data_IF_620422781540
#
_entry.id   IF_620422781540
#
_cell.length_a   1.000
_cell.length_b   1.000
_cell.length_c   1.000
_cell.angle_alpha   90.00
_cell.angle_beta   90.00
_cell.angle_gamma   90.00
#
_symmetry.space_group_name_H-M   'P 1'
#
loop_
_entity.id
_entity.type
_entity.pdbx_description
1 polymer ?
#
# COMPACT_ATOMS: atom_id res chain seq x y z
N UNK A 1 -73.20 -25.26 -1.91
CA UNK A 1 -72.09 -25.67 -2.16
C UNK A 1 -70.92 -25.58 -3.12
N UNK A 2 -71.10 -24.31 -3.48
CA UNK A 2 -69.97 -23.86 -4.85
C UNK A 2 -68.36 -23.99 -4.52
N UNK A 3 -67.88 -23.53 -3.37
CA UNK A 3 -66.62 -23.17 -2.77
C UNK A 3 -65.99 -24.56 -2.40
N UNK A 4 -66.34 -25.63 -2.60
CA UNK A 4 -65.33 -27.17 -2.56
C UNK A 4 -65.11 -27.34 -3.68
N UNK A 5 -65.73 -26.77 -4.77
CA UNK A 5 -65.04 -27.16 -6.48
C UNK A 5 -64.44 -26.50 -6.97
N UNK A 6 -64.53 -24.86 -6.49
CA UNK A 6 -63.34 -24.08 -6.65
C UNK A 6 -61.79 -24.28 -5.89
N UNK A 7 -61.66 -24.64 -4.95
CA UNK A 7 -60.96 -24.78 -3.89
C UNK A 7 -59.87 -26.09 -4.33
N UNK A 8 -60.75 -27.08 -4.95
CA UNK A 8 -60.85 -28.53 -5.62
C UNK A 8 -59.80 -28.16 -6.75
N UNK A 9 -60.26 -27.88 -7.69
CA UNK A 9 -59.80 -26.78 -9.19
C UNK A 9 -58.43 -25.89 -8.93
N UNK A 10 -58.38 -25.33 -7.86
CA UNK A 10 -57.35 -24.11 -7.87
C UNK A 10 -55.97 -25.67 -7.09
N UNK A 11 -56.22 -26.42 -6.12
CA UNK A 11 -55.40 -27.13 -5.92
C UNK A 11 -54.48 -28.01 -6.60
N UNK A 12 -55.47 -28.31 -7.72
CA UNK A 12 -55.12 -29.13 -9.03
C UNK A 12 -54.12 -28.45 -9.75
N UNK A 13 -55.03 -27.02 -9.76
CA UNK A 13 -53.94 -26.25 -11.14
C UNK A 13 -52.55 -25.85 -10.65
N UNK A 14 -52.48 -25.60 -9.20
CA UNK A 14 -51.54 -25.60 -8.52
C UNK A 14 -49.84 -26.48 -8.36
N UNK A 15 -50.76 -27.76 -8.59
CA UNK A 15 -49.97 -28.59 -8.10
C UNK A 15 -49.32 -29.34 -9.49
N UNK A 16 -50.16 -28.68 -10.67
CA UNK A 16 -50.14 -29.24 -12.20
C UNK A 16 -48.89 -27.52 -12.34
N UNK A 17 -49.29 -27.16 -12.10
CA UNK A 17 -48.26 -25.62 -12.29
C UNK A 17 -46.99 -26.08 -11.41
N UNK A 18 -47.36 -26.47 -10.39
CA UNK A 18 -45.92 -26.74 -9.43
C UNK A 18 -44.79 -27.84 -10.08
N UNK A 19 -46.00 -28.88 -10.90
CA UNK A 19 -45.17 -29.91 -11.40
C UNK A 19 -44.62 -29.92 -13.17
N UNK A 20 -45.45 -29.13 -13.33
CA UNK A 20 -44.72 -28.68 -15.37
C UNK A 20 -44.24 -27.20 -15.27
N UNK A 21 -43.87 -26.69 -13.68
CA UNK A 21 -42.95 -25.43 -14.05
C UNK A 21 -41.76 -26.08 -13.79
N UNK A 22 -40.94 -26.39 -14.28
CA UNK A 22 -39.47 -26.96 -14.63
C UNK A 22 -39.26 -28.77 -13.97
N UNK A 23 -38.91 -29.27 -14.82
CA UNK A 23 -37.76 -30.79 -14.77
C UNK A 23 -36.48 -29.83 -13.90
N UNK A 24 -36.37 -30.95 -12.99
CA UNK A 24 -35.23 -30.68 -11.98
C UNK A 24 -33.78 -30.33 -12.78
N UNK A 25 -33.66 -30.31 -14.13
CA UNK A 25 -32.70 -30.16 -15.01
C UNK A 25 -33.15 -28.19 -15.33
N UNK A 26 -34.30 -28.26 -15.75
CA UNK A 26 -34.27 -26.45 -16.25
C UNK A 26 -34.27 -25.99 -14.92
N UNK A 27 -34.57 -26.00 -13.77
CA UNK A 27 -34.24 -24.89 -12.78
C UNK A 27 -32.91 -24.97 -12.48
N UNK A 28 -31.98 -26.01 -12.78
CA UNK A 28 -30.87 -26.18 -12.31
C UNK A 28 -30.06 -25.38 -13.67
N UNK A 29 -30.63 -25.67 -14.79
CA UNK A 29 -29.96 -24.48 -15.52
C UNK A 29 -30.32 -23.60 -15.51
N UNK A 30 -31.51 -22.54 -15.28
CA UNK A 30 -32.23 -21.39 -14.17
C UNK A 30 -30.82 -20.91 -13.96
N UNK A 31 -30.76 -21.55 -12.42
CA UNK A 31 -30.07 -21.01 -11.39
C UNK A 31 -28.51 -20.86 -11.67
N UNK A 32 -27.82 -22.06 -12.72
CA UNK A 32 -26.61 -21.53 -13.78
C UNK A 32 -26.47 -20.72 -14.53
N UNK A 33 -27.44 -20.25 -15.26
CA UNK A 33 -27.77 -19.13 -15.85
C UNK A 33 -27.81 -18.12 -15.27
N UNK A 34 -28.74 -18.15 -13.86
CA UNK A 34 -28.91 -16.55 -13.18
C UNK A 34 -27.67 -16.24 -12.27
N UNK A 35 -27.38 -17.32 -12.02
CA UNK A 35 -25.79 -17.28 -11.39
C UNK A 35 -24.56 -17.09 -12.18
N UNK A 36 -24.47 -17.61 -13.24
CA UNK A 36 -23.26 -16.84 -14.61
C UNK A 36 -23.96 -15.49 -14.70
N UNK A 37 -25.10 -14.74 -15.33
CA UNK A 37 -25.25 -13.70 -15.45
C UNK A 37 -25.40 -12.66 -14.38
N UNK A 38 -25.50 -12.82 -12.94
CA UNK A 38 -24.90 -12.22 -11.78
C UNK A 38 -23.47 -12.08 -11.48
N UNK A 39 -23.00 -13.21 -11.47
CA UNK A 39 -21.12 -13.56 -11.81
C UNK A 39 -20.80 -12.39 -12.89
N UNK A 40 -21.15 -12.28 -14.06
CA UNK A 40 -20.91 -11.98 -15.27
C UNK A 40 -20.86 -10.03 -15.00
N UNK A 41 -22.31 -10.21 -14.75
CA UNK A 41 -22.63 -8.07 -14.19
C UNK A 41 -22.45 -7.86 -12.94
N UNK A 42 -21.71 -8.85 -12.04
CA UNK A 42 -20.97 -8.18 -10.93
C UNK A 42 -19.35 -8.08 -11.29
N UNK A 43 -19.04 -8.96 -12.09
CA UNK A 43 -17.38 -8.83 -12.38
C UNK A 43 -17.16 -7.53 -13.22
N UNK A 44 -18.22 -7.04 -14.47
CA UNK A 44 -18.40 -6.10 -14.96
C UNK A 44 -18.41 -5.30 -14.72
N UNK A 45 -19.85 -4.97 -13.06
CA UNK A 45 -20.59 -3.83 -12.92
C UNK A 45 -19.76 -3.09 -11.72
N UNK A 46 -19.22 -3.93 -10.63
CA UNK A 46 -18.01 -3.66 -9.34
C UNK A 46 -16.94 -5.00 -9.46
N UNK A 47 -15.96 -4.87 -10.05
CA UNK A 47 -14.93 -5.23 -10.08
C UNK A 47 -14.29 -4.78 -8.85
N UNK A 48 -13.82 -5.66 -8.09
CA UNK A 48 -12.77 -5.88 -7.15
C UNK A 48 -11.56 -5.25 -7.30
N UNK A 49 -11.69 -3.80 -7.02
CA UNK A 49 -10.10 -3.23 -7.54
C UNK A 49 -9.13 -3.67 -6.91
N UNK A 50 -8.27 -4.37 -7.65
CA UNK A 50 -7.10 -5.27 -7.61
C UNK A 50 -5.77 -4.26 -6.68
N UNK A 51 -5.66 -3.11 -6.93
CA UNK A 51 -5.02 -2.25 -6.56
C UNK A 51 -5.52 -1.57 -5.02
N UNK A 52 -6.46 -1.75 -4.24
CA UNK A 52 -7.01 -1.28 -3.37
C UNK A 52 -6.58 -1.80 -2.44
N UNK A 53 -6.64 -3.24 -1.93
CA UNK A 53 -5.53 -3.75 -0.72
C UNK A 53 -4.11 -3.60 -0.82
N UNK A 54 -3.56 -3.54 -1.92
CA UNK A 54 -1.82 -3.41 -2.11
C UNK A 54 -2.03 -1.82 -1.38
N UNK A 55 -2.97 -0.45 -1.92
CA UNK A 55 -2.58 0.44 -1.64
C UNK A 55 -3.17 0.54 0.01
N UNK A 56 -3.80 -0.03 0.52
CA UNK A 56 -4.09 0.10 1.97
C UNK A 56 -2.72 -0.88 2.82
N UNK A 57 -2.47 -1.95 2.23
CA UNK A 57 -1.41 -2.48 2.79
C UNK A 57 -0.18 -1.73 2.89
N UNK A 58 0.34 -0.99 1.90
CA UNK A 58 1.48 0.35 1.69
C UNK A 58 1.27 1.20 2.61
N UNK A 59 -0.26 1.79 2.63
CA UNK A 59 -0.20 3.09 3.84
C UNK A 59 -0.64 2.19 4.92
N UNK A 60 -0.42 0.93 5.61
CA UNK A 60 -0.66 0.58 6.90
C UNK A 60 0.79 0.21 7.19
N UNK A 61 1.70 -0.10 6.54
CA UNK A 61 3.42 -0.70 6.26
C UNK A 61 4.10 0.88 6.67
N UNK A 62 3.28 2.00 6.09
CA UNK A 62 4.14 3.34 6.69
C UNK A 62 3.77 3.93 7.49
N UNK A 63 2.73 3.95 7.58
CA UNK A 63 1.40 4.61 9.08
C UNK A 63 2.48 3.86 9.88
N UNK A 64 2.12 2.43 10.39
CA UNK A 64 2.98 2.30 11.01
C UNK A 64 4.58 2.38 11.99
N UNK A 65 5.32 2.30 10.60
CA UNK A 65 6.74 2.69 10.90
C UNK A 65 6.97 4.16 11.41
N UNK A 66 5.54 5.24 10.50
CA UNK A 66 5.85 6.50 11.17
C UNK A 66 5.56 6.40 12.74
N UNK A 67 4.60 5.59 13.15
CA UNK A 67 4.05 5.49 14.62
C UNK A 67 5.48 5.39 15.58
N UNK A 68 6.44 3.91 15.21
CA UNK A 68 7.45 3.22 15.45
C UNK A 68 8.61 4.61 15.84
N UNK A 69 9.01 5.50 14.56
CA UNK A 69 9.85 6.77 14.71
C UNK A 69 9.19 8.10 15.70
N UNK A 70 8.04 8.02 16.10
CA UNK A 70 7.28 8.71 16.48
C UNK A 70 7.71 8.48 17.87
N UNK A 71 7.49 6.84 18.50
CA UNK A 71 7.82 6.55 19.56
C UNK A 71 9.08 6.46 19.96
N UNK A 72 9.91 6.28 19.13
CA UNK A 72 11.55 6.38 19.35
C UNK A 72 12.14 7.50 19.33
N UNK A 73 11.45 8.35 18.70
CA UNK A 73 12.04 9.98 19.11
C UNK A 73 11.54 10.40 20.15
N UNK A 74 10.19 10.05 21.14
CA UNK A 74 9.60 10.25 22.44
C UNK A 74 10.56 9.57 23.32
N UNK A 75 10.91 8.41 22.94
CA UNK A 75 11.98 7.91 24.30
C UNK A 75 12.94 8.42 23.93
N UNK A 76 13.99 8.84 22.88
CA UNK A 76 15.15 9.09 23.03
C UNK A 76 14.87 10.92 23.38
N UNK A 77 13.81 11.60 23.14
CA UNK A 77 14.08 12.68 24.11
C UNK A 77 13.89 13.21 25.11
N UNK A 78 13.01 11.99 25.93
CA UNK A 78 12.16 12.08 26.93
C UNK A 78 13.18 10.61 28.02
N UNK A 79 14.13 10.10 27.51
CA UNK A 79 14.69 8.65 28.68
C UNK A 79 13.36 7.99 28.75
N UNK A 80 11.99 7.94 28.04
CA UNK A 80 11.18 7.11 28.59
C UNK A 80 10.82 6.00 28.08
N UNK A 81 11.40 4.76 28.84
CA UNK A 81 11.30 3.25 28.33
C UNK A 81 9.66 2.80 27.83
N UNK A 82 8.90 3.40 28.27
CA UNK A 82 7.36 3.37 27.91
C UNK A 82 7.46 3.40 26.42
N UNK A 83 7.78 4.28 26.15
CA UNK A 83 7.83 4.50 24.43
C UNK A 83 8.89 3.77 23.77
N UNK A 84 10.13 3.17 24.25
CA UNK A 84 10.91 2.81 23.86
C UNK A 84 10.20 1.58 23.18
N UNK A 85 9.25 1.02 24.28
CA UNK A 85 8.59 -0.15 24.53
C UNK A 85 7.51 -0.02 23.34
N UNK A 86 6.74 0.72 23.29
CA UNK A 86 5.70 1.37 22.04
C UNK A 86 6.66 1.83 20.98
N UNK A 87 7.30 1.81 20.66
CA UNK A 87 8.43 1.72 18.71
C UNK A 87 8.64 0.01 18.90
N UNK A 88 8.68 -0.53 20.08
CA UNK A 88 9.04 -2.05 19.74
C UNK A 88 7.91 -3.06 19.44
N UNK A 89 6.44 -2.44 20.21
CA UNK A 89 5.14 -2.65 19.68
C UNK A 89 4.74 -2.54 18.15
N UNK A 90 5.12 -1.46 17.76
CA UNK A 90 5.37 -0.55 16.59
C UNK A 90 5.96 -1.40 15.63
N UNK A 91 7.30 -1.59 15.76
CA UNK A 91 8.31 -2.81 15.03
C UNK A 91 7.10 -4.08 14.61
N UNK A 92 6.43 -4.65 15.42
CA UNK A 92 6.14 -6.36 15.35
C UNK A 92 4.71 -5.89 13.99
N UNK A 93 3.94 -4.51 14.59
CA UNK A 93 2.81 -4.16 13.26
C UNK A 93 3.49 -3.93 12.23
N UNK A 94 4.41 -3.20 11.89
CA UNK A 94 4.83 -3.25 10.94
C UNK A 94 5.42 -4.29 10.33
N UNK A 95 5.84 -5.42 10.54
CA UNK A 95 5.58 -6.59 9.92
C UNK A 95 4.93 -7.64 9.65
N UNK A 96 4.28 -7.37 10.50
CA UNK A 96 2.26 -7.60 9.89
C UNK A 96 1.59 -7.09 8.86
N UNK A 97 1.93 -5.61 8.73
CA UNK A 97 1.33 -4.73 8.03
C UNK A 97 2.52 -5.46 6.28
N UNK A 98 3.63 -5.88 6.90
CA UNK A 98 4.23 -6.58 5.29
C UNK A 98 3.62 -7.77 4.90
N UNK A 99 3.35 -8.30 6.04
CA UNK A 99 2.67 -10.09 5.44
C UNK A 99 1.38 -9.15 4.51
N UNK A 100 0.35 -8.58 5.04
CA UNK A 100 -0.69 -8.12 4.49
C UNK A 100 -0.57 -7.73 3.32
N UNK A 101 0.50 -6.48 3.05
CA UNK A 101 0.97 -5.94 1.92
C UNK A 101 1.63 -6.99 1.10
N UNK A 102 2.26 -7.77 1.10
CA UNK A 102 2.52 -8.96 0.71
C UNK A 102 1.50 -9.89 -0.10
N UNK A 103 0.68 -10.33 1.07
CA UNK A 103 -0.40 -11.26 0.67
C UNK A 103 -1.48 -10.40 -0.45
N UNK A 104 -1.75 -9.08 0.00
CA UNK A 104 -2.69 -7.94 -1.09
C UNK A 104 -1.62 -8.37 -2.57
N UNK A 105 -0.60 -8.25 -2.91
CA UNK A 105 0.39 -8.09 -4.19
C UNK A 105 -0.08 -9.47 -5.13
N UNK A 106 -0.06 -10.68 -3.92
CA UNK A 106 -0.12 -12.19 -4.60
C UNK A 106 -1.68 -12.39 -5.32
N UNK A 107 -2.68 -11.88 -4.02
CA UNK A 107 -4.45 -12.02 -4.69
C UNK A 107 -4.29 -11.02 -5.77
N UNK A 108 -3.72 -10.12 -5.33
CA UNK A 108 -4.18 -8.73 -6.81
C UNK A 108 -3.32 -9.09 -8.32
N UNK A 109 -2.22 -9.54 -7.95
CA UNK A 109 -1.53 -10.45 -9.27
C UNK A 109 -2.49 -11.30 -9.96
N UNK A 110 -2.48 -12.10 -8.75
CA UNK A 110 -3.02 -13.47 -9.57
C UNK A 110 -4.53 -13.01 -10.64
N UNK A 111 -5.22 -11.68 -9.67
CA UNK A 111 -6.80 -11.40 -9.97
C UNK A 111 -6.42 -10.46 -11.54
N UNK A 112 -5.11 -9.91 -11.66
CA UNK A 112 -5.15 -8.83 -13.14
C UNK A 112 -4.22 -9.99 -14.30
N UNK A 113 -3.71 -11.66 -13.86
CA UNK A 113 -3.10 -12.36 -14.94
C UNK A 113 -3.56 -12.88 -16.10
N UNK A 114 -5.01 -12.57 -15.75
CA UNK A 114 -6.27 -13.60 -16.27
C UNK A 114 -7.26 -12.54 -17.15
N UNK A 115 -6.59 -11.14 -17.15
CA UNK A 115 -8.16 -10.35 -17.76
C UNK A 115 -6.95 -9.06 -18.69
N UNK A 116 -6.89 -9.35 -19.75
CA UNK A 116 -6.17 -8.58 -21.02
C UNK A 116 -6.58 -6.96 -20.88
N UNK A 117 -7.78 -6.96 -20.24
CA UNK A 117 -8.36 -5.28 -20.17
C UNK A 117 -7.44 -4.81 -19.03
N UNK A 118 -6.61 -5.25 -18.42
CA UNK A 118 -6.27 -4.64 -17.44
C UNK A 118 -4.75 -4.43 -17.19
N UNK A 119 -4.04 -4.05 -18.13
CA UNK A 119 -2.32 -3.78 -18.56
C UNK A 119 -1.78 -2.79 -17.70
N UNK A 120 -3.38 -1.41 -17.38
CA UNK A 120 -2.57 -0.37 -16.19
C UNK A 120 -2.35 -0.81 -15.10
N UNK A 121 -3.72 -1.99 -14.26
CA UNK A 121 -3.31 -2.33 -13.56
C UNK A 121 -1.96 -3.09 -13.01
N UNK A 122 -1.93 -3.51 -13.87
CA UNK A 122 -0.38 -4.61 -13.76
C UNK A 122 0.88 -4.04 -13.85
N UNK A 123 1.03 -2.79 -14.07
CA UNK A 123 2.15 -1.89 -14.27
C UNK A 123 1.74 -1.38 -12.79
N UNK A 124 0.68 -0.99 -12.35
CA UNK A 124 0.64 -0.81 -10.73
C UNK A 124 0.95 -1.85 -10.16
N UNK A 125 0.89 -2.59 -10.07
CA UNK A 125 1.00 -3.92 -8.99
C UNK A 125 2.57 -4.41 -9.12
N UNK A 126 3.09 -4.14 -10.24
CA UNK A 126 4.59 -4.09 -10.54
C UNK A 126 5.06 -3.21 -9.65
N UNK A 127 4.67 -2.24 -9.77
CA UNK A 127 5.15 -0.60 -8.60
C UNK A 127 5.52 -1.30 -7.14
N UNK A 128 3.98 -1.49 -6.86
CA UNK A 128 3.71 -1.85 -5.59
C UNK A 128 4.84 -2.93 -4.97
N UNK A 129 5.08 -3.85 -6.05
CA UNK A 129 5.92 -5.13 -5.80
C UNK A 129 7.60 -4.69 -5.52
N UNK A 130 7.90 -3.69 -6.18
CA UNK A 130 9.34 -3.01 -5.79
C UNK A 130 9.61 -2.16 -5.01
N UNK A 131 8.05 -1.66 -4.21
CA UNK A 131 8.09 -1.08 -3.16
C UNK A 131 7.39 -1.56 -2.01
N UNK A 132 7.28 -2.88 -2.21
CA UNK A 132 7.38 -3.89 -0.95
C UNK A 132 8.76 -4.39 -0.56
N UNK A 133 9.66 -4.65 -2.04
CA UNK A 133 11.43 -4.77 -1.49
C UNK A 133 11.89 -3.71 -0.56
N UNK A 134 11.83 -2.57 -1.19
CA UNK A 134 12.07 -1.56 0.00
C UNK A 134 10.91 -1.39 1.16
N UNK A 135 9.98 -1.93 1.49
CA UNK A 135 9.65 -1.56 2.80
C UNK A 135 9.66 -2.52 3.51
N UNK A 136 10.07 -4.14 3.29
CA UNK A 136 10.56 -4.88 4.13
C UNK A 136 12.33 -4.58 4.54
N UNK A 137 12.87 -4.40 3.68
CA UNK A 137 14.24 -3.68 3.99
C UNK A 137 14.16 -2.64 5.42
N UNK A 138 12.98 -1.73 5.09
CA UNK A 138 13.13 -0.86 6.13
C UNK A 138 12.36 -1.50 7.30
N UNK A 139 11.55 -2.76 7.73
CA UNK A 139 11.15 -3.12 8.68
C UNK A 139 12.15 -4.08 9.39
N UNK A 140 12.80 -4.39 8.54
CA UNK A 140 14.17 -5.27 9.09
C UNK A 140 14.88 -3.76 10.01
N UNK A 141 15.07 -2.95 9.26
CA UNK A 141 16.25 -1.92 10.08
C UNK A 141 15.43 -1.38 10.57
N UNK A 142 13.90 -1.02 10.69
CA UNK A 142 13.21 -0.49 12.56
C UNK A 142 12.93 -1.50 13.21
N UNK A 143 12.98 -2.97 13.24
CA UNK A 143 13.14 -3.96 14.42
C UNK A 143 14.53 -3.60 14.83
N UNK A 144 15.47 -3.48 14.10
CA UNK A 144 16.65 -3.06 15.11
C UNK A 144 16.37 -1.53 15.29
N UNK A 145 16.61 -0.65 14.89
CA UNK A 145 16.19 0.59 15.97
C UNK A 145 15.34 0.26 16.92
N UNK A 146 14.53 -0.28 17.10
CA UNK A 146 13.21 -0.28 17.90
C UNK A 146 14.39 -0.42 19.56
N UNK A 147 14.99 -1.88 19.11
CA UNK A 147 15.61 -2.77 19.91
C UNK A 147 17.03 -1.90 20.67
N UNK A 148 17.87 -0.91 19.48
CA UNK A 148 19.00 -0.27 20.05
C UNK A 148 18.59 1.17 21.01
N UNK A 149 16.87 1.56 20.27
CA UNK A 149 16.60 2.87 21.12
C UNK A 149 15.77 2.36 22.39
N UNK A 150 15.33 0.86 22.56
CA UNK A 150 15.29 0.31 24.17
C UNK A 150 16.26 0.01 24.78
N UNK A 151 17.51 -0.72 24.27
CA UNK A 151 18.71 -0.84 25.03
C UNK A 151 19.55 0.13 25.78
N UNK A 152 19.46 1.62 24.34
CA UNK A 152 19.45 2.91 24.91
C UNK A 152 19.12 3.67 26.31
N UNK A 153 17.69 3.33 26.29
CA UNK A 153 16.90 4.23 27.56
C UNK A 153 17.21 3.41 28.54
N UNK A 154 16.55 2.17 28.53
CA UNK A 154 16.84 0.95 29.41
C UNK A 154 18.53 1.01 30.43
N UNK A 155 19.24 1.71 29.98
CA UNK A 155 20.51 1.64 30.40
C UNK A 155 21.07 3.08 31.01
N UNK A 156 19.63 3.78 31.01
CA UNK A 156 19.90 5.08 31.83
C UNK A 156 20.84 6.20 31.18
N UNK A 157 20.65 5.89 30.00
CA UNK A 157 21.30 6.78 29.04
C UNK A 157 20.87 8.30 28.70
N UNK A 158 21.70 9.58 28.94
CA UNK A 158 21.11 10.13 28.88
C UNK A 158 20.44 10.71 27.56
N UNK A 159 18.93 11.24 27.86
CA UNK A 159 17.84 11.83 26.62
C UNK A 159 19.51 12.73 25.48
N UNK A 160 18.76 12.34 24.43
CA UNK A 160 19.21 13.06 22.73
C UNK A 160 18.46 13.07 21.98
N UNK A 161 17.78 14.85 22.28
CA UNK A 161 17.16 15.43 22.09
C UNK A 161 17.16 15.92 20.01
N UNK A 162 18.61 16.14 19.92
CA UNK A 162 18.86 16.27 18.47
C UNK A 162 18.62 15.26 17.50
N UNK A 163 19.05 13.80 17.94
CA UNK A 163 18.77 12.53 17.37
C UNK A 163 17.05 11.91 17.47
N UNK A 164 16.30 12.78 18.46
CA UNK A 164 14.68 12.74 18.37
C UNK A 164 14.55 13.77 17.43
N UNK A 165 14.94 14.39 17.01
CA UNK A 165 14.69 15.69 15.93
C UNK A 165 14.76 15.39 14.33
N UNK A 166 15.91 14.48 14.11
CA UNK A 166 15.91 13.60 13.50
C UNK A 166 15.30 12.10 13.03
N UNK A 167 15.09 11.69 14.20
CA UNK A 167 13.89 10.57 14.06
C UNK A 167 12.58 10.85 13.89
N UNK A 168 12.64 12.21 14.08
CA UNK A 168 11.11 12.70 13.80
C UNK A 168 10.70 13.26 12.20
N UNK A 169 11.62 13.59 11.66
CA UNK A 169 11.66 14.19 10.45
C UNK A 169 11.72 12.51 9.44
N UNK A 170 12.12 11.80 9.65
CA UNK A 170 12.07 10.45 8.91
C UNK A 170 10.94 9.63 9.58
N UNK A 171 10.26 10.07 10.77
CA UNK A 171 8.67 9.73 10.73
C UNK A 171 7.78 10.59 10.10
N UNK A 172 8.08 12.17 9.32
CA UNK A 172 7.56 12.52 9.11
C UNK A 172 7.54 12.11 7.10
N UNK A 173 8.78 11.65 7.08
CA UNK A 173 8.73 11.09 5.26
C UNK A 173 8.19 9.52 5.32
N UNK A 174 7.50 8.81 6.41
CA UNK A 174 7.13 7.70 6.63
C UNK A 174 5.83 8.26 6.35
N UNK A 175 5.11 8.96 6.96
CA UNK A 175 3.53 9.22 6.89
C UNK A 175 3.26 9.61 5.35
N UNK A 176 4.15 10.54 4.78
CA UNK A 176 3.83 11.33 3.92
C UNK A 176 4.28 10.44 2.38
N UNK A 177 4.67 9.30 2.38
CA UNK A 177 5.05 8.06 1.22
C UNK A 177 3.49 7.96 0.61
N UNK A 178 2.75 7.25 1.93
CA UNK A 178 1.29 6.68 1.22
C UNK A 178 0.65 7.98 0.07
N UNK A 179 0.59 9.09 0.69
CA UNK A 179 -0.11 10.36 -0.11
C UNK A 179 0.43 10.25 -0.94
N UNK A 180 1.87 11.01 -1.48
CA UNK A 180 2.59 10.71 -3.00
C UNK A 180 2.01 9.69 -3.83
N UNK A 181 1.73 8.62 -3.71
CA UNK A 181 1.41 7.36 -4.47
C UNK A 181 -0.78 7.82 -5.14
N UNK A 182 -1.14 8.54 -3.92
CA UNK A 182 -3.10 9.40 -4.55
C UNK A 182 -2.54 10.45 -5.06
N UNK A 183 -1.18 10.98 -4.73
CA UNK A 183 -1.15 12.63 -5.17
C UNK A 183 0.51 12.78 -5.81
N UNK A 184 0.65 12.11 -7.66
CA UNK A 184 2.16 12.19 -7.70
C UNK A 184 2.99 13.43 -7.76
N UNK A 185 1.67 14.76 -7.70
CA UNK A 185 2.91 16.51 -7.68
C UNK A 185 3.36 16.80 -6.47
N UNK A 186 3.08 15.45 -5.46
CA UNK A 186 4.18 15.71 -3.94
C UNK A 186 5.15 14.97 -4.42
N UNK A 187 5.55 14.74 -5.28
CA UNK A 187 6.83 13.91 -5.47
C UNK A 187 8.08 14.86 -5.20
N UNK A 188 8.88 14.86 -4.17
CA UNK A 188 9.95 15.23 -3.62
C UNK A 188 10.04 15.91 -1.94
N UNK A 189 8.80 15.73 -1.58
CA UNK A 189 8.66 16.20 -0.11
C UNK A 189 9.18 14.58 0.86
N UNK A 190 9.10 13.83 0.23
CA UNK A 190 9.58 12.79 0.98
C UNK A 190 10.91 12.16 1.15
N UNK A 191 11.56 12.59 0.04
CA UNK A 191 12.71 12.58 -0.29
C UNK A 191 13.74 13.53 0.73
N UNK A 192 13.42 15.34 0.43
CA UNK A 192 13.61 16.14 1.17
C UNK A 192 13.75 15.59 3.01
N UNK A 193 12.52 15.07 3.09
CA UNK A 193 12.32 14.90 4.71
C UNK A 193 13.10 13.50 4.88
N UNK A 194 13.38 12.63 4.02
CA UNK A 194 14.02 11.55 4.49
C UNK A 194 15.38 11.31 4.79
N UNK A 195 15.86 12.49 3.74
CA UNK A 195 17.33 13.12 3.30
C UNK A 195 17.72 14.17 4.70
N UNK A 196 17.05 15.15 5.36
CA UNK A 196 16.90 15.81 5.94
C UNK A 196 17.60 14.81 7.35
N UNK A 197 16.25 14.07 7.40
CA UNK A 197 16.48 13.01 8.92
C UNK A 197 17.76 12.00 9.42
N UNK A 198 17.82 11.72 7.76
CA UNK A 198 19.70 11.32 8.02
C UNK A 198 20.62 12.00 8.23
N UNK A 199 20.87 12.97 7.60
CA UNK A 199 22.06 13.85 7.52
C UNK A 199 21.72 14.36 9.30
N UNK A 200 20.39 14.70 9.50
CA UNK A 200 20.55 15.19 11.10
C UNK A 200 21.19 13.93 11.97
N UNK A 201 20.63 12.68 11.78
CA UNK A 201 20.72 11.88 12.51
C UNK A 201 22.57 11.46 12.96
N UNK A 202 22.91 12.06 10.98
CA UNK A 202 24.81 11.44 11.06
C UNK A 202 25.62 12.70 11.80
N UNK A 203 25.03 13.95 11.76
CA UNK A 203 25.61 14.89 12.52
C UNK A 203 25.00 14.57 14.24
N UNK A 204 24.24 14.48 14.85
CA UNK A 204 24.22 13.97 15.88
C UNK A 204 24.81 12.81 16.39
N UNK A 205 25.00 11.48 16.07
CA UNK A 205 25.65 10.61 16.10
C UNK A 205 27.62 11.07 16.28
N UNK A 206 27.59 11.98 15.02
CA UNK A 206 29.24 12.67 14.93
C UNK A 206 30.16 13.46 16.07
N UNK A 207 29.04 14.22 17.04
CA UNK A 207 29.30 14.97 18.10
C UNK A 207 29.59 14.29 19.27
N UNK A 208 29.11 12.77 19.54
CA UNK A 208 29.10 11.71 20.24
C UNK A 208 29.85 10.92 19.80
N UNK A 209 30.88 10.06 20.75
CA UNK A 209 31.62 9.02 20.39
C UNK A 209 31.00 7.66 21.38
N UNK A 210 29.77 7.88 20.82
CA UNK A 210 29.21 6.31 21.51
C UNK A 210 28.78 5.76 20.15
N UNK A 211 28.86 4.33 20.45
CA UNK A 211 28.66 2.82 19.68
C UNK A 211 27.21 2.77 19.45
N UNK A 212 26.25 3.45 20.87
CA UNK A 212 24.75 3.17 20.68
C UNK A 212 24.54 4.24 19.53
N UNK A 213 24.86 5.34 19.58
CA UNK A 213 24.34 6.43 18.90
C UNK A 213 24.24 6.35 17.40
N UNK A 214 25.91 5.90 17.63
CA UNK A 214 26.49 5.45 15.63
C UNK A 214 25.65 4.51 15.41
N UNK A 215 25.27 3.33 16.12
CA UNK A 215 24.28 2.46 15.71
C UNK A 215 22.82 3.19 15.46
N UNK A 216 22.39 3.87 16.19
CA UNK A 216 20.96 4.26 16.01
C UNK A 216 20.99 5.25 14.55
N UNK A 217 22.13 6.14 14.75
CA UNK A 217 21.95 6.77 13.90
C UNK A 217 22.14 5.92 12.14
N UNK A 218 22.79 4.81 12.08
CA UNK A 218 23.27 3.90 11.27
C UNK A 218 21.90 3.31 10.57
N UNK A 219 20.93 2.88 11.63
CA UNK A 219 19.46 2.50 11.51
C UNK A 219 18.66 3.75 10.81
N UNK A 220 18.73 4.84 11.05
CA UNK A 220 18.02 6.06 10.63
C UNK A 220 17.90 5.95 9.20
N UNK A 221 19.50 6.18 8.99
CA UNK A 221 20.09 6.48 7.44
C UNK A 221 19.41 5.40 6.59
N UNK A 222 19.52 3.99 7.07
CA UNK A 222 18.87 2.59 6.48
C UNK A 222 17.53 2.76 5.98
N UNK A 223 16.67 3.40 6.95
CA UNK A 223 15.03 3.63 6.65
C UNK A 223 14.88 4.51 5.41
N UNK A 224 15.75 5.64 5.93
CA UNK A 224 15.95 6.74 5.17
C UNK A 224 15.98 6.57 3.78
N UNK A 225 17.18 5.71 3.25
CA UNK A 225 17.17 5.36 1.86
C UNK A 225 16.29 4.24 1.15
N UNK A 226 15.88 3.61 2.38
CA UNK A 226 14.74 2.54 2.25
C UNK A 226 13.34 3.31 2.07
N UNK A 227 12.95 4.09 2.62
CA UNK A 227 11.78 5.07 2.35
C UNK A 227 11.63 5.58 0.61
N UNK A 228 13.39 6.48 0.41
CA UNK A 228 13.82 7.10 -0.43
C UNK A 228 13.32 6.27 -1.75
N UNK A 229 13.94 4.92 -1.96
CA UNK A 229 13.61 3.57 -2.62
C UNK A 229 12.12 3.21 -3.26
N UNK A 230 11.67 3.18 -1.92
CA UNK A 230 10.12 2.96 -1.48
C UNK A 230 9.34 3.67 -2.71
N UNK A 231 9.71 5.31 -2.30
CA UNK A 231 8.80 6.30 -2.86
C UNK A 231 8.85 6.17 -4.43
N UNK A 232 10.28 6.04 -4.65
CA UNK A 232 11.08 6.20 -5.95
C UNK A 232 10.44 4.45 -7.23
N UNK A 233 9.95 3.80 -5.93
CA UNK A 233 9.78 2.51 -6.84
C UNK A 233 8.06 2.42 -7.09
N UNK A 234 7.39 3.05 -6.46
CA UNK A 234 5.84 3.62 -6.70
C UNK A 234 5.72 4.62 -7.69
N UNK A 235 6.48 5.63 -8.05
CA UNK A 235 5.89 6.69 -8.78
C UNK A 235 5.85 6.35 -10.05
N UNK A 236 4.88 6.38 -10.39
CA UNK A 236 4.13 6.21 -12.05
C UNK A 236 5.59 6.83 -13.33
N UNK A 237 6.37 5.80 -13.86
CA UNK A 237 7.22 6.33 -14.74
C UNK A 237 6.52 7.33 -16.14
N UNK A 238 6.74 9.18 -15.88
CA UNK A 238 5.89 9.46 -15.63
C UNK A 238 6.91 10.46 -17.82
N UNK A 239 8.30 9.73 -17.75
CA UNK A 239 9.11 10.34 -18.52
C UNK A 239 8.21 9.81 -20.39
N UNK A 240 7.87 8.13 -19.76
CA UNK A 240 7.23 7.28 -20.73
C UNK A 240 5.46 8.12 -21.21
N UNK A 241 4.68 8.50 -20.31
CA UNK A 241 3.58 9.39 -20.37
C UNK A 241 3.81 10.44 -21.11
N UNK A 242 4.55 11.73 -20.55
CA UNK A 242 5.15 12.73 -21.22
C UNK A 242 5.74 12.44 -22.59
N UNK A 243 6.80 11.88 -22.70
CA UNK A 243 7.15 11.65 -24.42
C UNK A 243 6.16 11.02 -25.48
N UNK A 244 5.45 10.27 -24.80
CA UNK A 244 4.38 9.86 -25.25
C UNK A 244 3.51 10.88 -25.93
N UNK A 245 2.58 11.59 -24.81
CA UNK A 245 1.69 12.51 -24.79
C UNK A 245 2.67 13.78 -26.46
N UNK A 246 3.53 13.69 -26.23
CA UNK A 246 4.67 14.89 -26.76
C UNK A 246 5.13 14.46 -28.23
N UNK A 247 5.23 13.16 -28.29
CA UNK A 247 5.31 12.37 -29.57
C UNK A 247 3.85 12.26 -30.82
N UNK A 248 2.74 12.18 -30.01
CA UNK A 248 1.57 12.23 -30.15
C UNK A 248 0.67 13.35 -30.57
N UNK A 249 2.02 14.94 -29.93
CA UNK A 249 1.18 16.20 -29.99
C UNK A 249 1.98 16.23 -31.59
N UNK A 250 3.19 15.99 -31.42
CA UNK A 250 4.22 16.36 -32.50
C UNK A 250 3.62 15.50 -34.03
N UNK A 251 3.21 14.35 -33.91
CA UNK A 251 2.30 13.57 -35.22
C UNK A 251 1.07 14.08 -35.57
N UNK A 252 0.80 14.72 -34.51
CA UNK A 252 -0.60 15.77 -35.22
C UNK A 252 -0.44 17.07 -35.47
N UNK A 253 0.63 17.57 -35.93
CA UNK A 253 1.14 18.97 -36.34
C UNK A 253 1.20 18.93 -37.81
N UNK A 254 0.58 19.33 -38.78
CA UNK A 254 0.73 19.77 -40.28
C UNK A 254 1.75 19.52 -40.77
N UNK A 255 2.67 18.81 -41.11
CA UNK A 255 3.89 19.39 -42.15
C UNK A 255 3.94 20.45 -42.85
N UNK A 256 4.58 21.14 -42.88
CA UNK A 256 4.32 22.60 -43.74
C UNK A 256 5.13 22.85 -45.38
N UNK A 257 4.04 22.88 -45.89
CA UNK A 257 4.07 22.95 -47.37
C UNK A 257 5.48 23.05 -47.57
N UNK A 258 5.82 22.34 -48.60
CA UNK A 258 7.48 22.82 -48.81
C UNK A 258 7.54 24.37 -49.76
N UNK A 259 7.91 25.30 -49.11
CA UNK A 259 7.87 26.37 -50.31
C UNK A 259 8.50 26.14 -51.84
N UNK A 260 7.75 26.17 -52.06
CA UNK A 260 7.89 26.41 -53.95
C UNK A 260 9.03 27.74 -54.55
N UNK A 261 9.85 27.47 -54.51
CA UNK A 261 11.08 27.73 -55.73
C UNK A 261 10.99 27.92 -57.04
#
# INVERSE_FOLDING_TARGET
GGGELLVGEAAVSAILVATLSSTPTVRLLDVLIGGGVALVVNTLIFPPDPVLGVKRGTAGVFGELGVLLKDAATALAAGDVRHAEAAGRAAENVETNIGEFRQALIVGSDTARWAPLRRPARAELERYARTLDHAELAGRSARVLARSVLSYVRGGRPPQPELAGAVRELGLAAWELPAQFGEPWRSGDVLRMALQGASLATAAAARHHDIALSEIAGQLRSIAIDIVKASEAGETDRGALEEAATEELLAALPVPAPAAS
#
